data_IF_600181002858
#
_entry.id   IF_600181002858
#
_cell.length_a   1.000
_cell.length_b   1.000
_cell.length_c   1.000
_cell.angle_alpha   90.00
_cell.angle_beta   90.00
_cell.angle_gamma   90.00
#
_symmetry.space_group_name_H-M   'P 1'
#
loop_
_entity.id
_entity.type
_entity.pdbx_description
1 polymer ?
#
# COMPACT_ATOMS: atom_id res chain seq x y z
N UNK A 1 -2.46 -0.99 15.86
CA UNK A 1 -1.15 -1.55 15.64
C UNK A 1 -1.01 -2.20 14.77
N UNK A 2 0.23 -2.51 13.87
CA UNK A 2 0.39 -2.94 12.66
C UNK A 2 1.66 -3.84 13.44
N UNK A 3 1.75 -5.10 13.08
CA UNK A 3 2.83 -5.92 13.36
C UNK A 3 3.55 -5.63 12.52
N UNK A 4 4.99 -6.13 13.07
CA UNK A 4 6.23 -6.21 12.64
C UNK A 4 6.44 -6.81 11.33
N UNK A 5 5.57 -7.71 11.28
CA UNK A 5 5.26 -9.19 10.61
C UNK A 5 4.54 -8.88 9.23
N UNK A 6 3.39 -7.87 9.08
CA UNK A 6 2.45 -7.11 8.25
C UNK A 6 3.45 -6.02 7.57
N UNK A 7 4.18 -5.48 8.30
CA UNK A 7 4.82 -4.25 7.90
C UNK A 7 6.28 -4.83 6.82
N UNK A 8 6.50 -6.00 7.49
CA UNK A 8 7.56 -6.48 6.41
C UNK A 8 7.08 -6.74 5.02
N UNK A 9 5.87 -7.92 5.60
CA UNK A 9 5.06 -8.50 4.27
C UNK A 9 4.88 -7.19 3.26
N UNK A 10 4.56 -6.10 3.57
CA UNK A 10 4.13 -5.16 3.06
C UNK A 10 5.32 -4.65 2.29
N UNK A 11 6.88 -4.75 3.08
CA UNK A 11 8.01 -4.05 2.04
C UNK A 11 8.59 -5.14 1.47
N UNK A 12 8.13 -6.33 1.48
CA UNK A 12 8.36 -7.13 0.89
C UNK A 12 7.96 -7.10 -0.94
N UNK A 13 6.41 -6.47 -0.92
CA UNK A 13 5.61 -6.72 -1.82
C UNK A 13 5.66 -4.79 -2.11
N UNK A 14 6.45 -4.25 -1.85
CA UNK A 14 6.76 -2.52 -1.99
C UNK A 14 6.11 -2.08 -3.48
N UNK A 15 6.27 -2.72 -4.29
CA UNK A 15 5.98 -2.81 -5.76
C UNK A 15 4.63 -2.52 -5.80
N UNK A 16 3.56 -2.96 -5.04
CA UNK A 16 2.13 -2.96 -5.40
C UNK A 16 2.02 -1.51 -4.87
N UNK A 17 2.75 -0.76 -3.72
CA UNK A 17 2.45 0.79 -3.45
C UNK A 17 2.59 1.25 -4.71
N UNK A 18 4.04 0.98 -4.81
CA UNK A 18 5.37 1.99 -6.16
C UNK A 18 3.94 2.17 -7.23
N UNK A 19 3.32 0.92 -7.51
CA UNK A 19 2.52 0.58 -9.21
C UNK A 19 1.05 1.56 -8.78
N UNK A 20 0.58 1.40 -7.32
CA UNK A 20 -0.59 2.52 -7.15
C UNK A 20 -0.30 4.28 -6.89
N UNK A 21 0.97 4.48 -7.13
CA UNK A 21 0.96 5.72 -7.14
C UNK A 21 1.31 5.78 -8.70
N UNK A 22 1.72 5.72 -9.28
CA UNK A 22 2.62 5.51 -10.92
C UNK A 22 0.86 5.56 -11.23
N UNK A 23 -0.02 4.72 -10.87
CA UNK A 23 -1.64 4.97 -11.45
C UNK A 23 -2.03 6.60 -11.30
N UNK A 24 -1.75 6.55 -9.95
CA UNK A 24 -2.05 7.99 -9.47
C UNK A 24 -1.03 8.98 -10.27
N UNK A 25 -0.63 8.52 -10.92
CA UNK A 25 0.33 9.96 -12.04
C UNK A 25 1.48 10.17 -10.95
N UNK A 26 1.57 10.06 -9.39
CA UNK A 26 2.56 9.95 -8.87
C UNK A 26 4.24 9.67 -9.08
N UNK A 27 4.80 10.63 -9.50
CA UNK A 27 6.39 9.60 -10.12
C UNK A 27 7.39 9.96 -8.70
N UNK A 28 8.50 9.29 -8.73
CA UNK A 28 9.51 9.69 -7.90
C UNK A 28 9.99 10.84 -7.64
N UNK A 29 9.79 11.82 -8.70
CA UNK A 29 10.74 13.20 -8.80
C UNK A 29 9.66 14.35 -8.18
N UNK A 30 8.74 13.29 -7.73
CA UNK A 30 7.36 14.43 -6.60
C UNK A 30 8.20 14.75 -5.44
N UNK A 31 8.28 15.95 -5.53
CA UNK A 31 8.78 15.53 -3.79
C UNK A 31 7.85 15.58 -2.60
N UNK A 32 6.56 14.77 -2.73
CA UNK A 32 6.15 13.95 -1.87
C UNK A 32 6.19 12.77 -2.36
N UNK A 33 6.96 12.18 -3.29
CA UNK A 33 6.70 10.50 -3.34
C UNK A 33 6.81 9.74 -2.22
N UNK A 34 7.90 10.09 -1.42
CA UNK A 34 8.71 9.17 -0.03
C UNK A 34 7.75 9.03 0.94
N UNK A 35 6.55 10.73 1.26
CA UNK A 35 6.19 10.50 2.31
C UNK A 35 4.38 9.72 1.51
N UNK A 36 3.91 9.89 0.16
CA UNK A 36 3.02 8.95 -0.11
C UNK A 36 3.34 7.62 -0.02
N UNK A 37 4.83 7.02 -0.68
CA UNK A 37 5.20 5.60 -0.38
C UNK A 37 5.16 4.99 0.86
N UNK A 38 5.70 5.91 2.20
CA UNK A 38 5.71 5.30 3.42
C UNK A 38 4.23 5.05 3.77
N UNK A 39 3.43 6.13 3.36
CA UNK A 39 2.09 6.34 3.52
C UNK A 39 1.14 5.01 3.16
N UNK A 40 1.59 5.07 1.82
CA UNK A 40 0.57 3.86 1.07
C UNK A 40 1.34 2.33 1.62
N UNK A 41 2.35 2.11 2.08
CA UNK A 41 3.13 1.25 2.74
C UNK A 41 2.55 1.30 4.60
N UNK A 42 2.04 1.92 4.82
CA UNK A 42 1.52 1.63 6.04
C UNK A 42 0.25 1.29 5.84
N UNK A 43 -0.59 1.98 5.29
CA UNK A 43 -2.24 1.46 4.97
C UNK A 43 -1.84 0.03 3.83
N UNK A 44 -1.03 -0.54 3.06
CA UNK A 44 -1.35 -1.71 2.82
C UNK A 44 -0.51 -2.42 4.33
N UNK A 45 0.17 -2.45 4.56
CA UNK A 45 0.67 -2.99 5.65
C UNK A 45 -0.93 -3.35 7.08
N UNK A 46 -1.20 -2.08 7.23
CA UNK A 46 -2.87 -2.89 7.64
C UNK A 46 -4.08 -3.30 7.21
N UNK A 47 -4.01 -3.03 5.45
CA UNK A 47 -4.79 -4.19 5.23
C UNK A 47 -4.32 -5.56 5.06
N UNK A 48 -2.97 -5.76 5.27
CA UNK A 48 -2.62 -7.34 5.53
C UNK A 48 -3.00 -7.57 7.46
N UNK A 49 -2.82 -6.85 7.74
CA UNK A 49 -3.19 -7.34 8.98
C UNK A 49 -4.98 -7.57 9.61
N UNK A 50 -5.47 -6.63 9.08
CA UNK A 50 -7.39 -6.95 8.93
C UNK A 50 -7.59 -7.74 8.53
N UNK A 51 -7.43 -7.67 7.31
CA UNK A 51 -7.82 -8.82 6.02
C UNK A 51 -7.39 -10.47 6.16
N UNK A 52 -6.41 -10.38 6.64
CA UNK A 52 -5.73 -11.79 6.77
C UNK A 52 -6.35 -13.04 7.03
N UNK A 53 -7.04 -12.87 8.28
CA UNK A 53 -8.07 -13.98 8.24
C UNK A 53 -9.24 -14.04 8.31
N UNK A 54 -9.40 -13.18 6.61
CA UNK A 54 -10.93 -13.68 6.03
C UNK A 54 -10.80 -13.82 4.33
N UNK A 55 -9.57 -13.51 3.84
CA UNK A 55 -9.53 -13.00 2.64
C UNK A 55 -7.96 -13.88 1.79
N UNK A 56 -7.87 -14.14 0.89
CA UNK A 56 -6.44 -14.75 0.29
C UNK A 56 -5.80 -13.45 -0.53
N UNK A 57 -4.29 -13.76 0.15
CA UNK A 57 -3.74 -12.66 -0.25
C UNK A 57 -3.51 -11.76 -1.72
N UNK A 58 -4.04 -12.34 -2.73
CA UNK A 58 -4.08 -11.53 -3.88
C UNK A 58 -5.50 -10.59 -3.90
N UNK A 59 -6.47 -11.11 -3.28
CA UNK A 59 -7.30 -10.33 -3.18
C UNK A 59 -7.22 -9.25 -2.24
N UNK A 60 -6.64 -9.15 -1.15
CA UNK A 60 -5.84 -8.24 -0.25
C UNK A 60 -5.16 -7.00 -0.70
N UNK A 61 -4.35 -7.79 -1.34
CA UNK A 61 -3.49 -6.88 -2.65
C UNK A 61 -3.91 -5.80 -3.46
N UNK A 62 -5.60 -6.33 -4.08
CA UNK A 62 -6.18 -5.66 -5.33
C UNK A 62 -6.73 -5.02 -4.56
N UNK A 63 -7.52 -4.61 -3.16
CA UNK A 63 -8.07 -3.95 -2.44
C UNK A 63 -7.05 -3.04 -1.69
N UNK A 64 -6.07 -3.26 -1.43
CA UNK A 64 -4.91 -2.31 -1.11
C UNK A 64 -4.41 -1.05 -1.86
N UNK A 65 -4.46 -1.85 -3.39
CA UNK A 65 -4.25 -1.19 -4.88
C UNK A 65 -4.99 -0.34 -4.38
N UNK A 66 -6.43 -0.54 -4.94
CA UNK A 66 -7.41 0.08 -5.21
C UNK A 66 -7.43 1.30 -4.12
N UNK A 67 -7.17 1.05 -2.75
CA UNK A 67 -6.81 1.86 -1.47
C UNK A 67 -5.75 3.00 -1.61
N UNK A 68 -4.70 2.78 -1.89
CA UNK A 68 -3.72 3.31 -2.02
C UNK A 68 -3.44 4.42 -3.62
N UNK A 69 -4.17 3.82 -4.30
CA UNK A 69 -4.84 4.90 -5.10
C UNK A 69 -5.99 6.15 -5.29
N UNK A 70 -6.82 5.70 -4.21
CA UNK A 70 -7.98 6.34 -4.17
C UNK A 70 -7.84 7.74 -3.15
N UNK A 71 -6.49 7.14 -2.30
CA UNK A 71 -5.66 8.34 -0.93
C UNK A 71 -5.19 9.27 -1.42
N UNK A 72 -4.48 9.20 -3.44
CA UNK A 72 -3.99 10.02 -3.59
C UNK A 72 -4.64 11.17 -4.24
N UNK A 73 -6.04 10.95 -4.66
CA UNK A 73 -6.94 11.23 -5.77
C UNK A 73 -8.02 12.21 -5.29
N UNK A 74 -8.37 12.29 -3.59
CA UNK A 74 -9.12 13.15 -2.82
C UNK A 74 -8.07 14.41 -2.44
#
# INVERSE_FOLDING_TARGET
MISQNSFRKAWENRKLVAGALKAAHVRPDYHLYEDLFQEGLIVYAEMLEELATNKARTEIDKLSFKKVLLADTE
#
